data_IF_464211923483
#
_entry.id   IF_464211923483
#
_cell.length_a   1.000
_cell.length_b   1.000
_cell.length_c   1.000
_cell.angle_alpha   90.00
_cell.angle_beta   90.00
_cell.angle_gamma   90.00
#
_symmetry.space_group_name_H-M   'P 1'
#
loop_
_entity.id
_entity.type
_entity.pdbx_description
1 polymer ?
#
# COMPACT_ATOMS: atom_id res chain seq x y z
N UNK A 1 -4.03 -19.13 6.84
CA UNK A 1 -3.13 -19.03 5.31
C UNK A 1 -3.13 -17.57 4.87
N UNK A 2 -2.49 -16.42 4.90
CA UNK A 2 -2.04 -15.68 4.67
C UNK A 2 -2.18 -14.50 3.46
N UNK A 3 -2.06 -15.23 2.53
CA UNK A 3 -1.87 -14.87 1.17
C UNK A 3 -3.30 -15.76 0.45
N UNK A 4 -3.71 -15.26 -0.57
CA UNK A 4 -4.72 -16.22 -1.44
C UNK A 4 -4.20 -17.19 -1.74
N UNK A 5 -4.91 -18.49 -1.96
CA UNK A 5 -4.41 -19.82 -2.26
C UNK A 5 -4.70 -20.10 -3.77
N UNK A 6 -3.81 -20.10 -4.49
CA UNK A 6 -4.09 -20.91 -6.22
C UNK A 6 -4.29 -22.37 -5.62
N UNK A 7 -5.38 -22.53 -5.71
CA UNK A 7 -5.76 -24.60 -6.11
C UNK A 7 -5.54 -25.24 -7.36
N UNK A 8 -5.35 -24.57 -8.70
CA UNK A 8 -5.13 -24.92 -9.95
C UNK A 8 -4.70 -23.82 -10.83
N UNK A 9 -4.01 -24.89 -11.73
CA UNK A 9 -3.61 -23.77 -13.25
C UNK A 9 -3.96 -24.69 -14.60
N UNK A 10 -5.52 -24.61 -14.72
CA UNK A 10 -6.14 -25.10 -16.13
C UNK A 10 -5.54 -24.71 -17.12
N UNK A 11 -4.55 -25.14 -17.82
CA UNK A 11 -3.94 -24.80 -19.18
C UNK A 11 -4.58 -25.49 -20.46
N UNK A 12 -5.52 -24.21 -21.09
CA UNK A 12 -5.80 -25.40 -23.13
C UNK A 12 -4.99 -24.34 -24.31
N UNK A 13 -5.07 -24.63 -25.00
CA UNK A 13 -4.90 -24.28 -26.55
C UNK A 13 -4.99 -22.09 -26.76
N UNK A 14 -5.49 -22.12 -25.89
CA UNK A 14 -6.27 -20.41 -26.31
C UNK A 14 -6.21 -19.60 -24.78
N UNK A 15 -6.65 -20.36 -23.48
CA UNK A 15 -6.52 -20.01 -22.39
C UNK A 15 -5.74 -20.32 -21.15
N UNK A 16 -5.20 -19.78 -20.53
CA UNK A 16 -4.78 -19.99 -19.16
C UNK A 16 -5.57 -19.80 -17.90
N UNK A 17 -6.60 -20.41 -17.56
CA UNK A 17 -6.90 -20.37 -15.79
C UNK A 17 -6.67 -20.21 -14.84
N UNK A 18 -6.46 -19.25 -13.77
CA UNK A 18 -6.16 -19.73 -12.36
C UNK A 18 -7.60 -19.54 -11.46
N UNK A 19 -7.33 -21.15 -10.77
CA UNK A 19 -8.37 -21.41 -9.68
C UNK A 19 -7.81 -21.53 -8.63
N UNK A 20 -8.44 -19.90 -7.56
CA UNK A 20 -8.02 -19.27 -6.12
C UNK A 20 -9.28 -19.88 -5.39
N UNK A 21 -8.84 -20.39 -4.21
CA UNK A 21 -9.98 -20.12 -3.19
C UNK A 21 -10.47 -18.65 -3.34
N UNK A 22 -12.46 -19.15 -2.88
CA UNK A 22 -13.42 -18.37 -3.14
C UNK A 22 -13.59 -17.01 -1.64
N UNK A 23 -12.61 -15.89 -2.02
CA UNK A 23 -13.56 -14.64 -0.77
C UNK A 23 -14.74 -14.04 -1.52
N UNK A 24 -15.43 -13.90 -0.05
CA UNK A 24 -17.02 -12.81 -0.20
C UNK A 24 -16.44 -11.63 -1.41
N UNK A 25 -15.49 -10.92 -0.66
CA UNK A 25 -15.73 -9.27 -1.35
C UNK A 25 -14.06 -8.67 -1.31
N UNK A 26 -13.51 -8.01 -1.41
CA UNK A 26 -12.21 -7.25 -1.39
C UNK A 26 -13.02 -5.72 -0.52
N UNK A 27 -11.64 -5.50 0.52
CA UNK A 27 -11.75 -4.57 1.23
C UNK A 27 -12.33 -3.11 0.57
N UNK A 28 -12.23 -3.24 -0.54
CA UNK A 28 -13.46 -1.62 -1.04
C UNK A 28 -14.53 -1.86 -1.10
N UNK A 29 -14.73 -3.11 -1.72
CA UNK A 29 -16.56 -3.70 -1.39
C UNK A 29 -17.04 -3.21 -0.01
N UNK A 30 -15.95 -4.00 0.95
CA UNK A 30 -16.38 -3.76 2.16
C UNK A 30 -16.27 -2.50 2.82
N UNK A 31 -15.95 -1.02 2.48
CA UNK A 31 -15.59 0.20 2.46
C UNK A 31 -17.32 0.51 2.31
N UNK A 32 -17.93 0.39 1.25
CA UNK A 32 -19.03 0.71 0.65
C UNK A 32 -19.91 0.14 1.32
N UNK A 33 -19.91 -1.43 2.04
CA UNK A 33 -21.10 -1.80 2.48
C UNK A 33 -21.27 -1.04 3.73
N UNK A 34 -19.97 -0.79 4.65
CA UNK A 34 -20.34 -0.26 5.80
C UNK A 34 -20.47 1.26 5.84
N UNK A 35 -20.51 1.99 4.75
CA UNK A 35 -20.90 2.90 4.48
C UNK A 35 -19.66 4.12 5.39
N UNK A 36 -18.49 3.43 4.91
CA UNK A 36 -17.29 3.75 5.80
C UNK A 36 -17.01 3.67 7.42
N UNK A 37 -18.02 3.23 7.63
CA UNK A 37 -17.90 3.02 9.49
C UNK A 37 -17.41 1.90 9.94
N UNK A 38 -16.15 1.13 9.89
CA UNK A 38 -15.38 0.52 10.41
C UNK A 38 -15.32 0.66 11.75
N UNK A 39 -15.46 -0.22 12.84
CA UNK A 39 -14.89 0.09 14.33
C UNK A 39 -13.38 -0.27 14.34
N UNK A 40 -12.90 0.32 15.01
CA UNK A 40 -11.66 0.10 15.71
C UNK A 40 -11.18 -1.24 15.64
N UNK A 41 -11.60 -2.31 16.38
CA UNK A 41 -11.36 -3.45 16.75
C UNK A 41 -10.98 -4.13 14.96
N UNK A 42 -11.86 -3.94 14.20
CA UNK A 42 -11.68 -4.24 12.35
C UNK A 42 -10.50 -3.70 12.45
N UNK A 43 -10.65 -2.45 12.37
CA UNK A 43 -9.58 -1.55 11.66
C UNK A 43 -7.95 -2.47 11.75
N UNK A 44 -8.08 -2.64 13.69
CA UNK A 44 -6.83 -3.09 13.94
C UNK A 44 -6.56 -4.82 13.38
N UNK A 45 -7.59 -5.30 13.58
CA UNK A 45 -7.38 -6.57 12.99
C UNK A 45 -7.23 -7.03 11.59
N UNK A 46 -7.69 -6.04 10.69
CA UNK A 46 -7.45 -5.73 9.31
C UNK A 46 -5.65 -5.69 8.82
N UNK A 47 -5.51 -4.46 9.83
CA UNK A 47 -3.88 -4.14 9.76
C UNK A 47 -3.11 -5.24 10.47
N UNK A 48 -3.69 -5.50 11.11
CA UNK A 48 -2.69 -6.93 11.60
C UNK A 48 -2.34 -7.91 10.65
N UNK A 49 -3.98 -8.38 10.38
CA UNK A 49 -3.57 -9.26 9.51
C UNK A 49 -2.57 -9.06 7.78
N UNK A 50 -2.98 -7.95 6.91
CA UNK A 50 -1.94 -7.54 6.35
C UNK A 50 -0.79 -7.02 6.84
N UNK A 51 -0.03 -6.79 7.78
CA UNK A 51 1.28 -6.79 8.34
C UNK A 51 1.60 -8.09 8.06
N UNK A 52 0.98 -9.15 8.68
CA UNK A 52 1.03 -10.58 8.49
C UNK A 52 1.27 -11.30 7.37
N UNK A 53 0.67 -10.71 6.24
CA UNK A 53 0.59 -11.16 4.94
C UNK A 53 2.01 -10.82 4.53
N UNK A 54 2.09 -9.16 4.51
CA UNK A 54 3.46 -8.63 4.14
C UNK A 54 4.83 -9.42 4.54
N UNK A 55 4.42 -9.47 6.32
CA UNK A 55 5.74 -10.47 6.43
C UNK A 55 6.27 -11.23 6.22
N UNK A 56 5.17 -12.19 5.90
CA UNK A 56 5.52 -13.76 4.82
C UNK A 56 5.59 -13.73 4.08
N UNK A 57 5.24 -12.67 2.96
CA UNK A 57 5.69 -12.33 1.50
C UNK A 57 7.70 -11.53 1.75
N UNK A 58 7.87 -10.81 2.71
CA UNK A 58 8.90 -10.25 2.87
C UNK A 58 10.21 -11.33 3.09
N UNK A 59 9.69 -11.99 4.35
CA UNK A 59 10.92 -12.83 4.64
C UNK A 59 10.65 -14.50 3.55
N UNK A 60 10.16 -14.61 2.71
CA UNK A 60 10.43 -15.22 1.15
C UNK A 60 10.83 -14.71 0.08
N UNK A 61 11.18 -13.32 0.37
CA UNK A 61 11.78 -12.53 -0.26
C UNK A 61 10.69 -11.78 -1.67
N UNK A 62 9.85 -12.00 -2.00
CA UNK A 62 8.81 -11.43 -2.38
C UNK A 62 8.19 -9.77 -2.00
N UNK A 63 7.80 -9.12 -2.53
CA UNK A 63 7.90 -7.71 -2.80
C UNK A 63 6.15 -7.51 -3.23
N UNK A 64 4.86 -7.29 -3.26
CA UNK A 64 3.81 -7.32 -3.36
C UNK A 64 3.86 -6.37 -4.66
N UNK A 65 4.13 -5.24 -4.18
CA UNK A 65 4.06 -3.78 -5.11
C UNK A 65 2.88 -3.43 -6.02
N UNK A 66 1.71 -4.09 -5.61
CA UNK A 66 0.57 -3.71 -6.19
C UNK A 66 -0.89 -3.60 -4.98
N UNK A 67 -0.16 -3.33 -3.42
CA UNK A 67 -0.98 -3.04 -2.47
C UNK A 67 -1.98 -1.85 -2.60
N UNK A 68 -3.12 -2.29 -2.61
CA UNK A 68 -4.24 -1.05 -2.85
C UNK A 68 -5.99 -2.20 -2.27
N UNK A 69 -7.05 -1.12 -1.89
CA UNK A 69 -8.05 -2.16 -0.82
C UNK A 69 -8.58 -2.93 -1.66
N UNK A 70 -8.25 -3.23 -3.38
CA UNK A 70 -8.96 -4.35 -4.43
C UNK A 70 -8.24 -5.89 -3.85
N UNK A 71 -6.77 -5.49 -3.85
CA UNK A 71 -6.07 -6.62 -3.59
C UNK A 71 -5.97 -7.27 -2.89
N UNK A 72 -6.76 -6.76 -1.23
CA UNK A 72 -7.38 -6.90 -0.29
C UNK A 72 -8.37 -7.95 -0.06
N UNK A 73 -8.41 -9.15 -0.41
CA UNK A 73 -9.67 -10.26 -0.10
C UNK A 73 -10.12 -10.00 1.19
N UNK A 74 -11.49 -10.57 1.62
CA UNK A 74 -11.86 -10.92 2.92
C UNK A 74 -13.10 -11.46 2.62
N UNK A 75 -13.08 -12.75 3.66
CA UNK A 75 -13.74 -13.79 3.85
C UNK A 75 -15.04 -13.40 4.55
N UNK A 76 -15.88 -14.25 4.92
CA UNK A 76 -17.17 -13.72 5.67
C UNK A 76 -16.76 -14.36 7.20
N UNK A 77 -16.07 -14.88 7.34
CA UNK A 77 -15.50 -14.74 8.43
C UNK A 77 -13.96 -13.72 9.27
N UNK A 78 -14.08 -12.48 8.66
CA UNK A 78 -13.18 -11.38 8.57
C UNK A 78 -11.71 -11.94 9.04
N UNK A 79 -11.42 -12.83 7.43
CA UNK A 79 -9.81 -13.00 7.63
C UNK A 79 -9.53 -12.33 6.21
N UNK A 80 -8.61 -11.73 6.07
CA UNK A 80 -7.88 -10.75 5.50
C UNK A 80 -6.52 -11.77 4.46
N UNK A 81 -6.87 -11.64 3.64
CA UNK A 81 -5.90 -12.12 2.22
C UNK A 81 -5.49 -11.26 1.31
N UNK A 82 -3.85 -11.37 0.76
CA UNK A 82 -3.23 -10.87 0.48
C UNK A 82 -3.61 -11.76 -1.29
N UNK A 83 -3.99 -10.47 -2.16
CA UNK A 83 -4.10 -11.47 -3.94
C UNK A 83 -3.48 -10.14 -4.49
N UNK A 84 -3.93 -10.77 -6.15
CA UNK A 84 -2.96 -10.15 -7.04
C UNK A 84 -1.56 -10.26 -7.01
N UNK A 85 -0.86 -11.23 -7.43
CA UNK A 85 0.67 -11.06 -7.16
C UNK A 85 1.39 -10.61 -8.85
N UNK A 86 0.49 -10.41 -9.71
CA UNK A 86 0.73 -10.36 -10.61
C UNK A 86 1.74 -8.97 -11.11
N UNK A 87 2.25 -7.92 -10.07
CA UNK A 87 3.10 -7.34 -10.47
C UNK A 87 4.07 -7.76 -9.38
N UNK A 88 3.92 -8.97 -8.71
CA UNK A 88 4.79 -9.53 -7.36
C UNK A 88 6.37 -9.90 -7.98
N UNK A 89 7.05 -9.97 -7.10
CA UNK A 89 8.75 -10.33 -7.60
C UNK A 89 9.41 -10.47 -6.51
N UNK A 90 10.30 -11.47 -6.48
CA UNK A 90 11.66 -12.12 -5.99
C UNK A 90 12.48 -11.00 -6.17
N UNK A 91 12.87 -10.47 -5.04
CA UNK A 91 13.94 -9.22 -4.78
C UNK A 91 15.32 -10.18 -4.24
N UNK A 92 16.29 -9.67 -4.36
CA UNK A 92 17.49 -10.29 -4.61
C UNK A 92 18.21 -10.71 -5.45
N UNK A 93 17.85 -10.78 -6.85
CA UNK A 93 18.16 -11.37 -8.25
C UNK A 93 18.79 -9.74 -9.00
N UNK A 94 19.82 -10.21 -9.05
CA UNK A 94 20.20 -8.56 -9.91
C UNK A 94 19.71 -8.25 -11.18
N UNK A 95 19.13 -7.71 -11.25
CA UNK A 95 17.65 -7.18 -12.48
C UNK A 95 18.28 -5.68 -13.08
N UNK A 96 19.13 -5.62 -13.69
CA UNK A 96 19.74 -4.36 -14.40
C UNK A 96 18.51 -2.90 -14.13
N UNK A 97 17.36 -3.34 -13.76
CA UNK A 97 16.26 -2.28 -13.77
C UNK A 97 15.06 -2.44 -12.83
N UNK A 98 14.33 -2.19 -12.35
CA UNK A 98 13.21 -1.96 -11.72
C UNK A 98 12.15 -1.15 -12.54
N UNK A 99 11.04 -1.20 -13.28
CA UNK A 99 9.97 -0.47 -13.98
C UNK A 99 9.81 0.42 -12.90
N UNK A 100 9.56 1.82 -13.36
CA UNK A 100 8.88 2.90 -12.14
C UNK A 100 7.62 3.13 -12.36
N UNK A 101 6.52 2.29 -13.60
CA UNK A 101 5.62 2.42 -13.39
C UNK A 101 4.43 1.42 -13.01
N UNK A 102 4.81 1.22 -11.60
CA UNK A 102 4.16 -0.16 -10.45
C UNK A 102 3.57 0.38 -9.47
N UNK A 103 2.60 -0.14 -9.14
CA UNK A 103 1.74 0.50 -7.90
C UNK A 103 1.14 1.45 -8.31
N UNK A 104 -0.87 1.43 -8.31
CA UNK A 104 -1.95 2.12 -7.89
C UNK A 104 -1.46 3.49 -7.38
N UNK A 105 -0.89 4.60 -8.48
CA UNK A 105 -0.61 5.93 -7.82
C UNK A 105 -0.54 6.28 -6.53
N UNK A 106 -1.88 6.13 -5.96
CA UNK A 106 -2.41 6.56 -4.35
C UNK A 106 -1.60 6.09 -3.42
N UNK A 107 -1.22 4.64 -3.88
CA UNK A 107 -0.35 3.96 -2.96
C UNK A 107 1.18 3.66 -3.27
N UNK A 108 1.49 4.82 -4.20
CA UNK A 108 2.89 4.97 -4.80
C UNK A 108 3.59 5.54 -3.55
N UNK A 109 5.19 5.60 -2.90
CA UNK A 109 5.91 5.94 -2.14
C UNK A 109 6.65 7.07 -2.51
N UNK A 110 6.86 7.78 -2.18
CA UNK A 110 7.60 9.08 -2.72
C UNK A 110 8.94 9.14 -3.73
N UNK A 111 9.90 8.09 -3.04
CA UNK A 111 11.22 7.17 -3.71
C UNK A 111 10.43 6.89 -5.13
N UNK A 112 9.75 5.80 -5.61
CA UNK A 112 8.84 5.54 -6.55
C UNK A 112 8.65 6.60 -7.47
N UNK A 113 7.75 8.01 -6.78
CA UNK A 113 7.26 8.85 -7.53
C UNK A 113 8.60 9.90 -8.18
N UNK A 114 9.85 9.94 -7.22
CA UNK A 114 10.74 10.15 -7.62
C UNK A 114 11.74 9.59 -8.95
N UNK A 115 11.09 7.92 -9.25
CA UNK A 115 11.98 7.75 -10.05
C UNK A 115 13.22 7.02 -9.56
N UNK A 116 13.43 6.50 -8.35
CA UNK A 116 14.14 5.48 -7.68
C UNK A 116 13.94 4.27 -8.46
N UNK A 117 15.24 3.35 -9.12
CA UNK A 117 15.20 2.46 -9.34
C UNK A 117 15.30 1.16 -8.84
N UNK A 118 15.56 1.25 -7.86
CA UNK A 118 16.01 -0.08 -6.37
C UNK A 118 15.33 0.65 -5.70
N UNK A 119 13.67 -0.38 -5.33
CA UNK A 119 13.05 -0.73 -4.05
C UNK A 119 13.35 -1.73 -3.08
N UNK A 120 12.94 -1.82 -2.48
CA UNK A 120 13.20 -2.84 -1.07
C UNK A 120 11.36 -3.03 -0.24
N UNK A 121 11.96 -3.83 0.33
CA UNK A 121 10.44 -3.93 1.59
C UNK A 121 9.76 -2.89 1.67
N UNK A 122 10.34 -2.04 1.88
CA UNK A 122 9.85 -0.18 2.12
C UNK A 122 8.75 0.09 1.11
N UNK A 123 8.92 -0.45 -0.49
CA UNK A 123 7.62 0.34 -1.01
C UNK A 123 5.89 -0.23 -0.61
N UNK A 124 5.95 -1.58 0.19
CA UNK A 124 4.78 -2.49 0.80
C UNK A 124 4.76 -2.13 1.77
N UNK A 125 5.58 -1.14 2.84
CA UNK A 125 5.23 -0.41 3.83
C UNK A 125 4.74 0.45 3.79
N UNK A 126 4.90 1.59 2.90
CA UNK A 126 3.93 2.68 2.55
C UNK A 126 2.93 2.59 2.17
N UNK A 127 2.59 1.62 1.41
CA UNK A 127 1.37 1.09 0.63
C UNK A 127 -0.10 0.89 2.09
N UNK A 128 0.78 -0.08 2.32
CA UNK A 128 0.50 -0.69 4.19
C UNK A 128 -0.34 0.61 4.92
N UNK A 129 1.05 1.84 5.02
CA UNK A 129 0.62 2.58 6.00
C UNK A 129 -0.88 3.83 5.33
N UNK A 130 -0.70 3.86 3.90
CA UNK A 130 -1.84 4.29 2.97
C UNK A 130 -3.17 3.42 3.51
N UNK A 131 -3.17 2.33 3.35
CA UNK A 131 -4.08 1.59 3.44
C UNK A 131 -4.71 1.89 4.94
N UNK A 132 -3.59 1.56 6.03
CA UNK A 132 -4.19 1.79 7.24
C UNK A 132 -5.10 2.93 7.70
N UNK A 133 -4.48 4.17 7.29
CA UNK A 133 -5.07 5.49 7.22
C UNK A 133 -7.01 5.51 6.31
N UNK A 134 -6.63 4.74 5.38
CA UNK A 134 -8.42 4.57 4.62
C UNK A 134 -9.07 3.57 5.69
N UNK A 135 -8.57 2.50 6.18
CA UNK A 135 -9.38 1.78 7.14
C UNK A 135 -9.64 2.75 8.55
N UNK A 136 -9.36 3.30 8.91
CA UNK A 136 -9.15 4.17 9.92
C UNK A 136 -10.33 5.67 9.74
N UNK A 137 -10.65 6.00 8.25
CA UNK A 137 -10.97 6.94 7.80
C UNK A 137 -12.57 6.50 7.03
N UNK A 138 -12.87 5.54 7.10
CA UNK A 138 -13.95 4.89 6.45
C UNK A 138 -13.74 4.73 5.13
N UNK A 139 -12.67 4.34 4.33
CA UNK A 139 -12.08 4.00 3.14
C UNK A 139 -12.16 5.19 2.05
N UNK A 140 -11.93 6.45 2.62
CA UNK A 140 -11.57 7.43 2.35
C UNK A 140 -9.69 7.59 1.67
N UNK A 141 -9.58 7.66 0.45
CA UNK A 141 -8.13 7.24 0.38
C UNK A 141 -6.92 8.83 1.01
N UNK A 142 -6.22 8.48 1.88
CA UNK A 142 -5.16 9.46 1.92
C UNK A 142 -4.59 10.41 0.96
N UNK A 143 -4.03 9.79 0.02
CA UNK A 143 -3.24 10.47 -1.19
C UNK A 143 -3.91 10.04 -1.99
N UNK A 144 -4.89 11.06 -2.77
CA UNK A 144 -5.69 10.94 -4.07
C UNK A 144 -5.64 11.45 -5.19
N UNK A 145 -3.43 11.77 -5.74
CA UNK A 145 -3.26 12.28 -6.61
C UNK A 145 -3.62 11.66 -8.31
N UNK A 146 -3.64 13.03 -8.79
CA UNK A 146 -4.52 12.74 -10.39
C UNK A 146 -3.14 12.86 -11.19
N UNK A 147 -2.01 12.98 -10.99
CA UNK A 147 -1.00 13.25 -11.50
C UNK A 147 0.44 12.87 -10.70
N UNK A 148 1.42 13.01 -10.58
CA UNK A 148 2.61 12.46 -10.04
C UNK A 148 3.18 13.61 -9.05
N UNK A 149 2.72 14.64 -9.91
CA UNK A 149 3.53 15.88 -9.24
C UNK A 149 1.92 16.45 -8.21
N UNK A 150 0.77 16.40 -8.50
CA UNK A 150 -0.03 15.89 -7.11
C UNK A 150 -0.28 14.93 -6.18
N UNK A 151 0.30 14.25 -6.68
CA UNK A 151 0.38 12.79 -5.31
C UNK A 151 1.58 13.49 -4.60
N UNK A 152 2.89 13.72 -5.49
CA UNK A 152 3.62 14.10 -4.24
C UNK A 152 3.31 15.73 -3.51
N UNK A 153 2.69 16.34 -3.96
CA UNK A 153 2.24 17.41 -3.15
C UNK A 153 1.24 17.24 -2.22
N UNK A 154 0.60 16.35 -2.28
CA UNK A 154 -0.66 15.85 -1.11
C UNK A 154 -0.05 15.31 0.26
N UNK A 155 1.18 14.50 -0.58
CA UNK A 155 2.31 13.62 0.46
C UNK A 155 2.64 14.82 1.46
N UNK A 156 3.62 15.80 0.76
CA UNK A 156 3.96 16.31 1.31
C UNK A 156 3.44 17.25 2.28
N UNK A 157 2.14 17.79 2.00
CA UNK A 157 1.00 18.49 2.86
C UNK A 157 0.69 18.13 3.89
N UNK A 158 1.07 16.69 3.99
CA UNK A 158 0.74 15.85 5.24
C UNK A 158 1.97 15.48 5.75
N UNK A 159 2.69 15.09 5.18
CA UNK A 159 3.86 14.20 5.99
C UNK A 159 5.16 15.50 6.23
N UNK A 160 4.94 16.60 5.20
CA UNK A 160 6.32 18.04 4.88
C UNK A 160 7.04 17.38 3.88
N UNK A 161 7.47 18.51 3.74
CA UNK A 161 7.90 17.75 2.03
C UNK A 161 9.69 17.84 2.87
N UNK A 162 10.23 16.69 2.07
CA UNK A 162 11.44 16.06 2.25
C UNK A 162 12.70 17.79 2.20
N UNK A 163 13.50 16.94 3.26
CA UNK A 163 14.89 17.80 2.94
C UNK A 163 16.10 16.82 2.83
N UNK A 164 17.11 17.36 2.52
CA UNK A 164 18.93 16.41 2.51
C UNK A 164 18.78 16.35 4.16
N UNK A 165 18.50 17.22 5.21
CA UNK A 165 18.54 16.43 6.61
C UNK A 165 17.72 15.26 7.10
N UNK A 166 16.01 15.19 6.93
CA UNK A 166 15.51 14.42 7.01
C UNK A 166 15.70 13.13 6.40
N UNK A 167 15.99 12.73 5.06
CA UNK A 167 16.04 12.05 3.85
C UNK A 167 17.59 12.79 2.83
N UNK A 168 18.93 12.09 3.49
CA UNK A 168 19.67 12.05 2.95
C UNK A 168 20.06 11.62 1.48
N UNK A 169 19.98 12.26 0.32
CA UNK A 169 20.11 11.89 -0.76
C UNK A 169 19.10 12.19 -2.02
N UNK A 170 17.95 12.28 -1.21
CA UNK A 170 16.46 12.90 -2.07
C UNK A 170 16.40 13.59 -3.18
N UNK A 171 17.66 14.85 -3.25
CA UNK A 171 17.97 15.62 -4.23
C UNK A 171 18.85 14.79 -5.90
N UNK A 172 19.00 13.46 -5.25
CA UNK A 172 19.81 12.84 -5.98
C UNK A 172 18.82 11.81 -6.83
N UNK A 173 17.97 11.85 -6.78
CA UNK A 173 16.69 10.97 -7.29
C UNK A 173 16.61 11.29 -8.37
N UNK A 174 16.23 10.07 -9.73
CA UNK A 174 16.18 10.67 -11.10
C UNK A 174 15.08 11.69 -11.61
N UNK A 175 14.43 11.75 -11.27
CA UNK A 175 13.10 12.39 -11.41
C UNK A 175 12.32 13.54 -10.02
N UNK A 176 13.72 13.61 -9.19
CA UNK A 176 13.53 14.76 -8.41
C UNK A 176 13.50 16.38 -8.76
N UNK A 177 12.32 17.15 -8.10
CA UNK A 177 12.25 18.39 -8.56
C UNK A 177 12.17 19.13 -7.43
N UNK A 178 12.49 20.56 -7.11
CA UNK A 178 12.15 21.30 -6.05
C UNK A 178 10.66 21.50 -5.42
N UNK A 179 10.24 21.05 -4.36
CA UNK A 179 9.14 21.29 -4.13
C UNK A 179 8.20 22.74 -3.25
N UNK A 180 7.78 23.18 -2.93
CA UNK A 180 7.70 24.38 -2.07
C UNK A 180 7.61 23.33 -0.70
N UNK A 181 8.30 24.13 0.29
CA UNK A 181 8.56 23.49 1.51
C UNK A 181 7.26 23.04 2.59
N UNK A 182 6.82 22.51 2.74
CA UNK A 182 5.55 22.23 3.44
C UNK A 182 6.03 21.53 5.09
N UNK A 183 5.70 22.30 6.05
CA UNK A 183 6.11 21.82 7.31
C UNK A 183 5.18 20.61 7.91
N UNK A 184 5.36 19.13 8.18
CA UNK A 184 4.47 17.89 8.44
C UNK A 184 3.42 18.74 9.43
N UNK A 185 2.87 18.50 9.02
CA UNK A 185 1.45 19.69 9.89
C UNK A 185 0.70 18.44 10.36
N UNK A 186 0.00 18.91 11.87
CA UNK A 186 -0.93 18.14 12.32
C UNK A 186 -2.11 17.75 12.25
N UNK A 187 -2.33 17.57 10.80
CA UNK A 187 -3.54 16.85 9.86
C UNK A 187 -3.51 15.66 10.07
N UNK A 188 -2.59 14.86 10.57
CA UNK A 188 -2.91 13.49 10.26
C UNK A 188 -4.02 13.14 11.05
N UNK A 189 -4.17 13.56 12.62
CA UNK A 189 -5.23 13.31 13.17
C UNK A 189 -6.27 13.31 12.55
N UNK A 190 -6.97 14.69 11.79
CA UNK A 190 -8.11 14.69 11.14
C UNK A 190 -8.18 13.57 9.93
N UNK A 191 -6.96 13.07 9.83
CA UNK A 191 -7.41 11.99 8.74
C UNK A 191 -6.97 10.34 9.12
N UNK A 192 -6.93 10.59 10.47
CA UNK A 192 -7.57 9.16 11.07
C UNK A 192 -8.09 9.77 12.20
N UNK A 193 -9.00 9.81 12.69
CA UNK A 193 -10.21 10.27 14.04
C UNK A 193 -10.62 8.91 14.32
N UNK A 194 -10.36 8.06 14.01
CA UNK A 194 -10.52 6.13 15.44
C UNK A 194 -9.31 5.72 15.20
N UNK A 195 -7.38 6.31 15.03
CA UNK A 195 -6.49 5.75 15.92
C UNK A 195 -6.67 6.76 17.07
N UNK A 196 -5.94 5.60 18.21
CA UNK A 196 -5.54 5.95 19.65
C UNK A 196 -4.40 6.58 18.92
N UNK A 197 -3.26 7.07 20.63
CA UNK A 197 -2.18 7.75 20.10
C UNK A 197 -0.99 6.57 19.49
N UNK A 198 -1.10 5.48 20.28
CA UNK A 198 -0.17 4.11 19.11
C UNK A 198 -0.52 3.86 18.27
N UNK A 199 -1.64 4.00 17.50
CA UNK A 199 -2.28 3.49 15.91
C UNK A 199 -1.70 4.91 15.48
N UNK A 200 -1.62 6.18 15.59
CA UNK A 200 -1.05 7.23 14.87
C UNK A 200 0.25 7.07 14.96
N UNK A 201 1.31 6.67 16.50
CA UNK A 201 2.48 6.46 16.33
C UNK A 201 3.05 5.65 14.95
N UNK A 202 2.08 4.31 14.80
CA UNK A 202 2.17 3.44 14.12
C UNK A 202 2.35 3.92 13.09
N UNK A 203 1.93 4.77 12.21
CA UNK A 203 1.40 5.55 11.02
C UNK A 203 2.32 6.59 10.49
N UNK A 204 2.94 7.03 11.67
CA UNK A 204 4.24 8.11 11.59
C UNK A 204 5.66 7.54 11.55
#
# INVERSE_FOLDING_TARGET
MKVELLLDVIHTEKTLNLIFEYCDQDLKKYFDSCNGDIDAKTVQSFFWQLLQGLSYCHEHSVLHRDLKPQNLLLTKNGQLKLADFGLARAYGIPVKCYSSEVVTLWYRPPDVLFGAKIYTTSIDIWSAGCIFAELANGGKPLFSGESVDDQLRRIFKVIGTPTEENWPGVSTLPEYKPFSIYQPTLSLIHFVPKLNNKGKDLLL
#
